data_IF_636193155194
#
_entry.id   IF_636193155194
#
_cell.length_a   1.000
_cell.length_b   1.000
_cell.length_c   1.000
_cell.angle_alpha   90.00
_cell.angle_beta   90.00
_cell.angle_gamma   90.00
#
_symmetry.space_group_name_H-M   'P 1'
#
loop_
_entity.id
_entity.type
_entity.pdbx_description
1 polymer ?
#
# COMPACT_ATOMS: atom_id res chain seq x y z
N UNK A 1 -1.28 14.96 26.05
CA UNK A 1 -1.73 13.95 24.62
C UNK A 1 -0.67 12.95 24.79
N UNK A 2 -1.10 11.47 25.26
CA UNK A 2 -0.57 10.65 25.40
C UNK A 2 1.09 10.20 24.92
N UNK A 3 1.91 9.65 24.77
CA UNK A 3 3.10 9.51 24.28
C UNK A 3 2.26 8.42 22.86
N UNK A 4 1.73 7.19 23.39
CA UNK A 4 1.02 6.28 22.63
C UNK A 4 -0.06 6.98 21.47
N UNK A 5 -0.88 7.69 22.23
CA UNK A 5 -1.49 8.17 20.83
C UNK A 5 -0.88 9.23 19.55
N UNK A 6 0.30 9.85 19.95
CA UNK A 6 0.87 10.41 19.22
C UNK A 6 1.88 9.34 18.25
N UNK A 7 2.27 8.26 18.66
CA UNK A 7 2.92 7.47 17.97
C UNK A 7 1.97 6.82 16.65
N UNK A 8 0.49 5.96 17.51
CA UNK A 8 -0.52 5.71 16.81
C UNK A 8 -1.12 6.46 15.19
N UNK A 9 -0.83 7.70 15.71
CA UNK A 9 -1.42 9.02 14.82
C UNK A 9 -0.13 9.19 13.49
N UNK A 10 1.13 9.18 13.81
CA UNK A 10 2.45 9.52 13.15
C UNK A 10 2.45 7.83 12.15
N UNK A 11 2.21 6.40 12.62
CA UNK A 11 1.89 5.52 12.52
C UNK A 11 1.03 5.25 10.90
N UNK A 12 -0.16 6.22 11.25
CA UNK A 12 -1.69 6.23 10.63
C UNK A 12 -1.58 6.64 9.15
N UNK A 13 -0.52 7.66 9.61
CA UNK A 13 -0.08 9.12 8.20
C UNK A 13 0.81 8.83 7.30
N UNK A 14 1.76 7.99 8.08
CA UNK A 14 2.72 7.62 7.09
C UNK A 14 2.02 6.62 6.06
N UNK A 15 0.96 5.53 6.89
CA UNK A 15 0.51 4.38 5.96
C UNK A 15 -0.30 4.91 4.92
N UNK A 16 -1.44 6.23 4.98
CA UNK A 16 -1.72 7.18 4.17
C UNK A 16 -1.16 7.77 3.12
N UNK A 17 0.03 7.89 3.32
CA UNK A 17 1.02 8.53 2.45
C UNK A 17 1.60 7.43 1.40
N UNK A 18 1.74 6.26 2.15
CA UNK A 18 2.22 4.82 1.49
C UNK A 18 1.15 5.08 0.90
N UNK A 19 -0.07 4.56 0.73
CA UNK A 19 -1.51 3.83 0.17
C UNK A 19 -1.35 5.34 -1.02
N UNK A 20 -1.60 6.70 -0.85
CA UNK A 20 -1.29 7.35 -2.05
C UNK A 20 -0.52 7.60 -3.03
N UNK A 21 1.07 7.13 -2.58
CA UNK A 21 1.92 6.60 -3.51
C UNK A 21 1.82 5.53 -4.50
N UNK A 22 1.54 4.48 -3.53
CA UNK A 22 1.55 3.15 -4.10
C UNK A 22 -0.41 3.01 -5.23
N UNK A 23 -1.30 3.93 -5.40
CA UNK A 23 -2.06 4.50 -6.16
C UNK A 23 -1.41 5.40 -7.21
N UNK A 24 -0.74 5.85 -7.22
CA UNK A 24 -0.05 6.61 -8.30
C UNK A 24 0.65 5.99 -9.11
N UNK A 25 1.46 5.45 -8.31
CA UNK A 25 2.30 4.03 -9.29
C UNK A 25 1.57 3.33 -10.18
N UNK A 26 0.56 2.76 -9.57
CA UNK A 26 -0.26 1.76 -10.18
C UNK A 26 -1.01 2.09 -11.18
N UNK A 27 -2.36 3.26 -10.79
CA UNK A 27 -2.63 4.19 -11.97
C UNK A 27 -2.18 4.89 -13.04
N UNK A 28 -0.95 6.14 -12.55
CA UNK A 28 -0.19 6.65 -13.64
C UNK A 28 0.79 5.93 -14.22
N UNK A 29 1.63 5.12 -13.30
CA UNK A 29 2.81 4.63 -14.02
C UNK A 29 2.31 3.32 -14.57
N UNK A 30 1.42 2.34 -14.43
CA UNK A 30 1.72 1.16 -14.48
C UNK A 30 1.91 -0.21 -14.04
N UNK A 31 2.80 0.24 -12.98
CA UNK A 31 4.02 -0.48 -12.71
C UNK A 31 3.66 -0.86 -11.53
N UNK A 32 3.29 -2.26 -11.60
CA UNK A 32 2.61 -3.02 -10.59
C UNK A 32 4.00 -3.68 -9.81
N UNK A 33 5.50 -3.70 -10.42
CA UNK A 33 6.62 -4.32 -9.46
C UNK A 33 6.70 -3.14 -8.74
N UNK A 34 7.09 -1.96 -9.21
CA UNK A 34 7.54 -0.74 -7.64
C UNK A 34 6.20 -0.43 -6.72
N UNK A 35 4.92 -1.02 -7.57
CA UNK A 35 4.05 -0.87 -6.23
C UNK A 35 4.43 -1.91 -5.40
N UNK A 36 4.05 -3.16 -5.84
CA UNK A 36 4.38 -4.31 -4.83
C UNK A 36 5.56 -4.15 -4.05
N UNK A 37 7.18 -4.03 -4.59
CA UNK A 37 8.28 -3.03 -3.73
C UNK A 37 7.62 -2.17 -2.80
N UNK A 38 6.78 -1.18 -2.43
CA UNK A 38 6.42 -0.54 -1.81
C UNK A 38 5.70 -1.08 -0.48
N UNK A 39 4.30 -2.34 -0.67
CA UNK A 39 4.07 -2.82 -0.59
C UNK A 39 5.27 -3.89 0.43
N UNK A 40 6.55 -4.69 0.37
CA UNK A 40 6.91 -5.27 0.63
C UNK A 40 7.94 -4.70 1.79
N UNK A 41 8.61 -3.48 0.97
CA UNK A 41 9.42 -2.68 1.96
C UNK A 41 9.22 -2.43 3.28
N UNK A 42 7.69 -1.72 3.17
CA UNK A 42 6.91 -1.41 4.02
C UNK A 42 6.06 -2.35 4.94
N UNK A 43 6.43 -3.51 5.08
CA UNK A 43 5.07 -4.51 5.38
C UNK A 43 3.57 -4.04 5.44
N UNK A 44 2.96 -3.40 4.53
CA UNK A 44 2.10 -3.22 4.90
C UNK A 44 1.21 -4.12 3.66
N UNK A 45 -0.03 -4.27 4.62
CA UNK A 45 -0.86 -5.71 4.02
C UNK A 45 -2.21 -5.26 2.97
N UNK A 46 -2.72 -6.64 2.20
CA UNK A 46 -3.40 -6.08 1.64
C UNK A 46 -4.92 -5.48 1.98
N UNK A 47 -5.50 -5.86 3.26
CA UNK A 47 -6.26 -5.31 3.97
C UNK A 47 -6.29 -3.46 4.11
N UNK A 48 -5.07 -3.41 4.92
CA UNK A 48 -4.84 -2.08 4.84
C UNK A 48 -4.60 -1.06 3.65
N UNK A 49 -4.70 -1.92 2.28
CA UNK A 49 -4.54 -0.89 1.60
C UNK A 49 -6.35 -0.54 0.87
N UNK A 50 -6.90 -1.89 0.92
CA UNK A 50 -8.02 -1.96 0.50
C UNK A 50 -9.10 -0.69 1.44
N UNK A 51 -8.75 -0.98 2.81
CA UNK A 51 -9.32 -0.20 3.55
C UNK A 51 -9.24 0.92 3.27
N UNK A 52 -8.18 1.93 2.86
CA UNK A 52 -8.13 3.28 2.61
C UNK A 52 -8.07 3.73 1.44
N UNK A 53 -8.30 2.89 0.32
CA UNK A 53 -8.76 3.41 -1.17
C UNK A 53 -9.62 2.83 -1.41
N UNK A 54 -10.17 3.30 -2.89
CA UNK A 54 -11.12 3.01 -3.42
C UNK A 54 -11.22 3.21 -4.51
N UNK A 55 -9.81 3.54 -5.00
CA UNK A 55 -9.04 4.47 -6.17
C UNK A 55 -8.49 2.81 -7.08
N UNK A 56 -8.61 2.07 -6.29
CA UNK A 56 -8.02 0.46 -7.31
C UNK A 56 -9.04 0.02 -7.55
N UNK A 57 -9.38 -0.58 -8.96
CA UNK A 57 -10.23 -2.01 -9.23
C UNK A 57 -9.63 -3.24 -8.51
N UNK A 58 -10.95 -4.15 -8.31
CA UNK A 58 -10.69 -5.35 -7.81
C UNK A 58 -9.29 -5.96 -8.87
N UNK A 59 -9.30 -6.01 -9.58
CA UNK A 59 -7.82 -6.09 -10.91
C UNK A 59 -6.93 -5.53 -10.54
N UNK A 60 -6.87 -4.47 -9.96
CA UNK A 60 -5.92 -3.99 -10.13
C UNK A 60 -4.73 -4.95 -8.67
N UNK A 61 -6.09 -4.85 -7.67
CA UNK A 61 -5.71 -5.65 -6.42
C UNK A 61 -5.64 -6.53 -6.41
N UNK A 62 -5.74 -7.68 -7.29
CA UNK A 62 -5.41 -9.14 -7.50
C UNK A 62 -3.87 -9.35 -8.56
N UNK A 63 -3.57 -8.23 -9.39
CA UNK A 63 -2.16 -7.90 -10.36
C UNK A 63 -1.47 -7.53 -8.89
N UNK A 64 -2.01 -6.55 -8.51
CA UNK A 64 -1.19 -6.61 -7.18
C UNK A 64 -0.52 -7.27 -6.14
N UNK A 65 -1.44 -7.94 -5.78
CA UNK A 65 -1.39 -9.61 -4.97
C UNK A 65 -0.16 -10.70 -5.68
N UNK A 66 -0.19 -11.01 -7.00
CA UNK A 66 0.40 -11.69 -7.60
C UNK A 66 1.78 -11.43 -7.60
N UNK A 67 1.53 -10.24 -8.00
CA UNK A 67 3.40 -9.47 -8.37
C UNK A 67 4.29 -9.67 -7.19
N UNK A 68 3.19 -9.01 -5.61
CA UNK A 68 3.83 -9.40 -4.23
C UNK A 68 4.10 -11.15 -3.88
N UNK A 69 3.64 -11.76 -4.68
CA UNK A 69 3.44 -13.06 -4.05
C UNK A 69 4.99 -13.78 -5.06
N UNK A 70 5.27 -13.17 -6.02
CA UNK A 70 5.73 -13.28 -7.14
C UNK A 70 7.28 -12.78 -6.56
N UNK A 71 7.38 -11.57 -6.22
CA UNK A 71 8.90 -11.24 -5.57
C UNK A 71 9.44 -11.61 -4.76
N UNK A 72 8.14 -12.47 -3.96
CA UNK A 72 8.39 -12.54 -2.54
C UNK A 72 9.14 -14.21 -2.58
N UNK A 73 9.18 -14.98 -3.68
CA UNK A 73 9.72 -16.60 -4.14
C UNK A 73 11.02 -16.22 -4.03
#
# INVERSE_FOLDING_TARGET
MNAQMKNETEKSTLLAALVVDLVRVIRNEKDFQKAAKIVIENNITMTEIVSRTLRLSVFDIAKLSDTVIELKK
#
